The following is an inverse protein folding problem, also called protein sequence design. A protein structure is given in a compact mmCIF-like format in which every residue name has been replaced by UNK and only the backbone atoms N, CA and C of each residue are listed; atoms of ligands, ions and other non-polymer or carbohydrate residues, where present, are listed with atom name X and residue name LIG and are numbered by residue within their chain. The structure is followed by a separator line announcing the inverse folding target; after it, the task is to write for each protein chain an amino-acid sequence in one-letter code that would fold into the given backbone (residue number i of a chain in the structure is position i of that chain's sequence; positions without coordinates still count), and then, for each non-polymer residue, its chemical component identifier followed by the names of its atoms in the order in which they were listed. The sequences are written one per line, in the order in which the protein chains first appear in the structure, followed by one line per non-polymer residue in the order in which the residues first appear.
data_IF_309941742606
#
_entry.id   IF_309941742606
#
_cell.length_a   1.000
_cell.length_b   1.000
_cell.length_c   1.000
_cell.angle_alpha   90.00
_cell.angle_beta   90.00
_cell.angle_gamma   90.00
#
_symmetry.space_group_name_H-M   'P 1'
#
loop_
_entity.id
_entity.type
_entity.pdbx_description
1 polymer ?
#
# COMPACT_ATOMS: atom_id res chain seq x y z
N UNK A 1 22.12 38.67 -14.75
CA UNK A 1 22.09 37.39 -14.55
C UNK A 1 22.68 37.35 -15.85
N UNK A 2 24.12 36.42 -15.94
CA UNK A 2 24.49 36.18 -16.97
C UNK A 2 23.55 35.17 -18.12
N UNK A 3 23.79 35.29 -19.42
CA UNK A 3 22.78 34.29 -20.32
C UNK A 3 23.52 33.05 -19.89
N UNK A 4 24.82 32.96 -20.05
CA UNK A 4 25.25 31.36 -19.11
C UNK A 4 24.31 30.93 -17.99
N UNK A 5 24.43 31.70 -16.88
CA UNK A 5 23.59 31.39 -15.90
C UNK A 5 22.00 31.00 -16.18
N UNK A 6 21.40 31.54 -17.19
CA UNK A 6 19.81 31.55 -17.75
C UNK A 6 19.98 30.14 -18.42
N UNK A 7 21.34 29.83 -19.33
CA UNK A 7 20.93 29.08 -19.62
C UNK A 7 21.15 27.57 -19.21
N UNK A 8 21.79 27.74 -17.90
CA UNK A 8 22.63 26.69 -17.00
C UNK A 8 21.54 26.42 -16.01
N UNK A 9 20.36 26.87 -15.91
CA UNK A 9 19.55 26.92 -14.81
C UNK A 9 18.11 26.42 -15.63
N UNK A 10 18.18 26.77 -16.72
CA UNK A 10 17.26 26.15 -18.11
C UNK A 10 17.20 24.35 -17.96
N UNK A 11 18.65 24.37 -18.37
CA UNK A 11 19.27 22.83 -18.74
C UNK A 11 18.86 21.79 -17.40
N UNK A 12 19.13 22.39 -15.88
CA UNK A 12 18.97 21.75 -14.81
C UNK A 12 17.49 21.43 -14.34
N UNK A 13 16.68 22.23 -14.85
CA UNK A 13 15.09 22.44 -14.22
C UNK A 13 14.64 21.46 -15.74
N UNK A 14 15.00 21.02 -16.89
CA UNK A 14 14.76 20.52 -18.42
C UNK A 14 14.84 19.42 -17.36
N UNK A 15 15.98 18.95 -16.81
CA UNK A 15 16.72 17.44 -16.74
C UNK A 15 16.01 17.06 -15.40
N UNK A 16 15.28 18.17 -14.42
CA UNK A 16 14.94 17.48 -13.10
C UNK A 16 13.09 16.69 -13.64
N UNK A 17 12.59 17.77 -14.66
CA UNK A 17 10.93 17.98 -15.02
C UNK A 17 11.17 15.59 -15.45
N UNK A 18 12.22 15.59 -16.55
CA UNK A 18 12.40 14.51 -17.31
C UNK A 18 12.70 13.11 -15.94
N UNK A 19 13.80 13.54 -15.16
CA UNK A 19 13.61 12.39 -14.70
C UNK A 19 12.92 11.97 -13.60
N UNK A 20 11.40 13.38 -13.15
CA UNK A 20 10.84 12.56 -12.16
C UNK A 20 9.29 11.96 -12.88
N UNK A 21 9.04 12.72 -14.05
CA UNK A 21 8.37 12.39 -15.31
C UNK A 21 8.62 10.26 -15.38
N UNK A 22 9.74 9.95 -15.67
CA UNK A 22 10.80 8.52 -15.78
C UNK A 22 10.27 7.70 -14.29
N UNK A 23 10.23 8.75 -13.29
CA UNK A 23 10.30 7.90 -12.19
C UNK A 23 8.60 7.42 -11.71
N UNK A 24 8.05 8.58 -12.29
CA UNK A 24 6.32 8.22 -11.65
C UNK A 24 5.98 7.01 -13.35
N UNK A 25 6.26 6.79 -14.40
CA UNK A 25 5.70 5.73 -15.42
C UNK A 25 5.98 4.60 -14.64
N UNK A 26 6.49 4.55 -13.76
CA UNK A 26 7.22 2.70 -13.13
C UNK A 26 6.01 2.38 -12.43
N UNK A 27 5.28 2.67 -12.14
CA UNK A 27 4.59 2.20 -11.37
C UNK A 27 3.09 1.23 -12.33
N UNK A 28 3.71 0.00 -12.43
CA UNK A 28 2.92 -0.99 -12.89
C UNK A 28 1.86 -1.42 -12.06
N UNK A 29 1.04 -1.77 -12.44
CA UNK A 29 -0.02 -2.25 -11.84
C UNK A 29 -0.20 -3.70 -11.35
N UNK A 30 0.54 -4.08 -9.96
CA UNK A 30 0.43 -5.37 -9.31
C UNK A 30 -0.69 -6.22 -9.56
N UNK A 31 -1.24 -6.60 -10.80
CA UNK A 31 -2.34 -7.73 -10.98
C UNK A 31 -3.03 -8.46 -9.43
N UNK A 32 -4.17 -7.85 -9.76
CA UNK A 32 -5.55 -8.69 -9.55
C UNK A 32 -5.39 -10.11 -10.02
N UNK A 33 -5.47 -10.92 -9.07
CA UNK A 33 -5.59 -12.78 -9.22
C UNK A 33 -7.37 -12.82 -9.62
N UNK A 34 -7.40 -13.39 -10.97
CA UNK A 34 -8.40 -13.45 -11.22
C UNK A 34 -8.74 -14.94 -11.28
N UNK A 35 -9.60 -15.15 -10.24
CA UNK A 35 -10.74 -16.38 -10.25
C UNK A 35 -10.16 -17.93 -11.82
N UNK A 36 -10.12 -18.77 -11.54
CA UNK A 36 -9.97 -19.50 -12.21
C UNK A 36 -10.92 -20.96 -11.64
N UNK A 37 -11.87 -21.42 -11.90
CA UNK A 37 -12.84 -21.94 -11.36
C UNK A 37 -12.06 -23.53 -12.59
N UNK A 38 -13.05 -24.50 -12.79
CA UNK A 38 -13.81 -25.32 -11.60
C UNK A 38 -13.22 -26.50 -11.43
N UNK A 39 -13.48 -27.82 -10.75
CA UNK A 39 -14.71 -28.97 -10.78
C UNK A 39 -14.45 -30.35 -9.85
N UNK A 40 -14.61 -31.02 -9.89
CA UNK A 40 -16.42 -31.15 -8.99
C UNK A 40 -16.64 -31.85 -7.92
N UNK A 41 -17.91 -32.07 -7.48
CA UNK A 41 -18.54 -33.30 -6.71
C UNK A 41 -18.76 -32.84 -5.33
N UNK A 42 -19.89 -32.45 -4.36
CA UNK A 42 -20.84 -33.31 -4.13
C UNK A 42 -22.35 -32.40 -3.31
N UNK A 43 -23.01 -33.42 -3.43
CA UNK A 43 -25.09 -33.14 -3.63
C UNK A 43 -25.58 -32.17 -2.54
N UNK A 44 -26.60 -31.04 -2.59
CA UNK A 44 -27.93 -31.62 -2.02
C UNK A 44 -28.16 -30.21 -2.42
N UNK A 45 -29.82 -30.52 -3.04
CA UNK A 45 -31.22 -30.23 -3.10
C UNK A 45 -31.50 -28.19 -3.60
N UNK A 46 -32.24 -28.64 -4.19
CA UNK A 46 -33.83 -27.61 -5.03
C UNK A 46 -33.86 -26.98 -4.28
N UNK A 47 -34.56 -25.62 -4.34
CA UNK A 47 -35.23 -24.94 -5.78
C UNK A 47 -35.27 -23.55 -5.65
N UNK A 48 -35.31 -23.26 -7.04
CA UNK A 48 -35.87 -21.46 -7.15
C UNK A 48 -36.93 -20.41 -6.39
N UNK A 49 -37.16 -19.30 -6.43
CA UNK A 49 -37.23 -18.60 -7.90
C UNK A 49 -36.48 -16.80 -7.86
N UNK A 50 -36.70 -16.87 -9.63
CA UNK A 50 -36.10 -15.56 -9.87
C UNK A 50 -37.50 -14.49 -9.53
N UNK A 51 -36.99 -12.82 -9.12
CA UNK A 51 -36.72 -12.23 -10.32
C UNK A 51 -35.58 -10.96 -10.95
N UNK A 52 -35.81 -10.59 -12.15
CA UNK A 52 -35.03 -9.25 -12.62
C UNK A 52 -36.20 -8.16 -11.98
N UNK A 53 -36.31 -6.81 -12.02
CA UNK A 53 -35.56 -6.16 -12.87
C UNK A 53 -34.81 -4.54 -12.10
N UNK A 54 -34.09 -3.81 -12.92
CA UNK A 54 -34.27 -2.47 -13.32
C UNK A 54 -33.81 -1.44 -12.60
N UNK A 55 -33.20 -0.47 -13.12
CA UNK A 55 -32.85 0.93 -12.75
C UNK A 55 -32.60 1.87 -11.09
N UNK A 56 -31.27 2.73 -11.77
CA UNK A 56 -30.80 3.79 -11.39
C UNK A 56 -30.80 3.90 -9.87
N UNK A 57 -29.59 4.88 -9.51
CA UNK A 57 -29.36 6.10 -8.43
C UNK A 57 -27.89 6.18 -8.55
N UNK A 58 -27.38 6.95 -9.26
CA UNK A 58 -26.53 8.60 -9.09
C UNK A 58 -26.53 8.46 -7.47
N UNK A 59 -25.11 8.24 -6.75
CA UNK A 59 -25.31 9.26 -5.50
C UNK A 59 -23.38 9.03 -5.32
N UNK A 60 -22.98 10.26 -6.04
CA UNK A 60 -21.78 11.18 -5.18
C UNK A 60 -22.38 11.58 -4.05
N UNK A 61 -21.75 11.22 -3.29
CA UNK A 61 -21.04 11.58 -1.72
C UNK A 61 -20.85 10.76 -0.79
N UNK A 62 -19.99 11.14 -0.22
CA UNK A 62 -19.71 11.05 1.43
C UNK A 62 -18.80 9.73 2.43
N UNK A 63 -18.16 10.05 2.61
CA UNK A 63 -17.53 9.97 3.67
C UNK A 63 -17.16 8.48 4.20
N UNK A 64 -16.05 7.91 4.35
CA UNK A 64 -15.95 7.11 5.25
C UNK A 64 -14.31 7.77 5.55
N UNK A 65 -14.05 8.68 6.54
CA UNK A 65 -12.63 9.00 7.28
C UNK A 65 -12.53 8.37 8.34
N UNK A 66 -12.93 6.89 8.36
CA UNK A 66 -12.90 5.97 9.56
C UNK A 66 -12.17 4.61 8.72
N UNK A 67 -11.02 4.53 8.56
CA UNK A 67 -10.10 3.16 8.69
C UNK A 67 -10.34 3.04 9.81
N UNK A 68 -11.25 2.46 10.51
CA UNK A 68 -10.91 1.15 11.37
C UNK A 68 -9.93 0.59 11.14
N UNK A 69 -8.73 0.96 12.18
CA UNK A 69 -7.34 0.28 12.77
C UNK A 69 -7.78 -1.33 12.46
N UNK A 70 -7.91 -1.75 11.01
CA UNK A 70 -7.91 -2.79 11.24
C UNK A 70 -6.74 -3.46 11.15
N UNK A 71 -6.17 -3.73 12.44
CA UNK A 71 -5.07 -4.40 12.91
C UNK A 71 -4.58 -5.73 12.18
N UNK A 72 -3.60 -5.25 10.90
CA UNK A 72 -2.94 -6.05 10.45
C UNK A 72 -2.52 -6.95 10.86
N UNK A 73 -2.40 -8.80 10.63
CA UNK A 73 -1.74 -9.75 10.90
C UNK A 73 -0.27 -9.15 10.65
N UNK A 74 0.90 -9.53 11.54
CA UNK A 74 2.17 -9.20 11.38
C UNK A 74 2.65 -10.13 10.36
N UNK A 75 3.17 -10.25 9.17
CA UNK A 75 3.71 -11.06 8.64
C UNK A 75 4.95 -11.61 9.23
N UNK A 76 6.19 -12.44 9.19
CA UNK A 76 7.08 -12.61 9.23
C UNK A 76 8.44 -12.02 8.90
N UNK A 77 8.46 -11.62 7.43
CA UNK A 77 9.27 -10.52 6.24
C UNK A 77 9.01 -9.39 7.05
N UNK A 78 7.80 -8.92 7.22
CA UNK A 78 7.92 -7.38 8.51
C UNK A 78 8.79 -7.10 9.12
N UNK A 79 8.86 -8.63 10.44
CA UNK A 79 9.98 -7.86 11.26
C UNK A 79 11.42 -8.12 10.56
N UNK A 80 11.39 -9.31 10.05
CA UNK A 80 13.08 -9.38 9.23
C UNK A 80 13.36 -8.42 8.87
N UNK A 81 12.78 -7.76 7.81
CA UNK A 81 13.17 -6.61 6.91
C UNK A 81 13.25 -5.33 8.49
N UNK A 82 12.67 -5.60 9.11
CA UNK A 82 13.10 -4.11 10.38
C UNK A 82 14.16 -4.20 10.94
N UNK A 83 14.26 -6.00 11.66
CA UNK A 83 15.68 -6.65 12.25
C UNK A 83 16.55 -6.37 11.42
N UNK A 84 16.94 -6.61 9.88
CA UNK A 84 17.83 -6.11 9.14
C UNK A 84 18.38 -4.47 9.27
N UNK A 85 17.35 -4.00 9.33
CA UNK A 85 17.63 -2.25 9.10
C UNK A 85 17.97 -2.13 10.46
N UNK A 86 17.43 -2.48 11.67
CA UNK A 86 17.84 -2.00 13.30
C UNK A 86 18.00 -3.06 13.93
N UNK A 87 19.14 -3.84 13.78
CA UNK A 87 19.18 -4.95 14.95
C UNK A 87 19.92 -4.26 15.71
N UNK A 88 19.92 -3.27 16.90
CA UNK A 88 20.16 -3.11 18.11
C UNK A 88 18.68 -3.25 19.05
N UNK A 89 17.46 -3.25 17.88
CA UNK A 89 15.90 -3.25 19.01
C UNK A 89 15.37 -4.40 18.97
N UNK A 90 15.14 -5.33 20.07
CA UNK A 90 14.89 -6.35 20.56
C UNK A 90 13.35 -6.89 19.84
N UNK A 91 13.77 -8.08 19.24
CA UNK A 91 12.47 -8.72 18.15
C UNK A 91 11.00 -8.28 18.78
N UNK A 92 10.88 -8.79 19.82
CA UNK A 92 9.34 -8.80 20.51
C UNK A 92 9.25 -7.26 20.56
N UNK A 93 9.87 -6.50 20.96
CA UNK A 93 9.64 -4.84 20.63
C UNK A 93 8.94 -4.56 19.18
N UNK A 94 10.16 -5.18 17.74
CA UNK A 94 9.67 -4.68 17.39
C UNK A 94 8.54 -6.11 16.72
N UNK A 95 8.11 -6.77 16.59
CA UNK A 95 6.69 -7.42 16.34
C UNK A 95 5.44 -6.82 17.34
N UNK A 96 5.21 -6.37 18.18
CA UNK A 96 4.48 -5.68 19.20
C UNK A 96 3.86 -3.86 18.07
N UNK A 97 5.06 -3.32 18.31
CA UNK A 97 5.23 -2.01 17.04
C UNK A 97 4.64 -2.61 16.33
N UNK A 98 4.92 -3.69 15.11
CA UNK A 98 4.54 -4.04 14.33
C UNK A 98 2.75 -4.39 14.07
N UNK A 99 2.77 -4.71 15.35
CA UNK A 99 0.96 -5.27 15.41
C UNK A 99 0.08 -4.00 15.91
N UNK A 100 0.88 -2.71 15.98
CA UNK A 100 0.04 -1.78 16.69
C UNK A 100 0.09 -0.58 15.09
N UNK A 101 1.57 -0.68 14.26
CA UNK A 101 1.12 -0.02 13.57
C UNK A 101 0.79 -0.52 11.80
N UNK A 102 1.30 -1.76 11.85
CA UNK A 102 0.69 -2.51 10.70
C UNK A 102 1.52 -2.27 9.22
N UNK A 103 2.52 -1.37 9.90
CA UNK A 103 3.82 -0.71 8.20
C UNK A 103 4.98 -0.88 8.93
N UNK A 104 5.72 -1.13 8.16
CA UNK A 104 7.17 -1.32 8.35
C UNK A 104 8.05 0.80 8.96
N UNK A 105 7.51 1.47 7.77
CA UNK A 105 7.57 2.79 7.56
C UNK A 105 7.71 3.09 9.40
N UNK A 106 6.17 2.81 9.42
CA UNK A 106 5.95 3.92 10.95
C UNK A 106 6.65 2.88 12.16
N UNK A 107 6.62 1.76 12.22
CA UNK A 107 7.83 0.81 13.28
C UNK A 107 9.13 1.68 13.10
N UNK A 108 9.90 1.79 11.98
CA UNK A 108 11.07 2.54 11.43
C UNK A 108 11.22 3.98 11.79
N UNK A 109 10.16 4.87 12.02
CA UNK A 109 10.06 5.80 12.77
C UNK A 109 10.23 6.00 13.74
N UNK A 110 9.26 5.08 14.37
CA UNK A 110 9.23 5.03 16.08
C UNK A 110 10.46 4.34 16.46
N UNK A 111 11.00 3.54 15.61
CA UNK A 111 12.58 3.57 16.25
C UNK A 111 13.95 4.61 15.91
N UNK A 112 13.97 4.86 15.05
CA UNK A 112 14.36 6.56 14.97
C UNK A 112 13.96 7.54 15.75
N UNK A 113 12.49 7.55 16.28
CA UNK A 113 12.25 8.79 17.62
C UNK A 113 12.47 7.77 18.69
N UNK A 114 12.92 6.95 18.96
CA UNK A 114 13.77 6.47 20.58
C UNK A 114 12.63 5.98 21.24
N UNK A 115 10.99 5.56 20.43
CA UNK A 115 10.31 5.14 21.24
C UNK A 115 10.45 3.42 21.46
N UNK A 116 11.72 2.96 20.74
CA UNK A 116 11.67 1.46 20.64
C UNK A 116 12.82 1.26 21.35
N UNK A 117 13.63 1.82 21.97
CA UNK A 117 14.93 1.67 22.24
C UNK A 117 14.23 0.98 23.93
#
# INVERSE_FOLDING_TARGET
MDRSTIVFLLTMVCLFVYTVKRKSAKQVPLRTVQDAKPAPTAATNNPSPEPVPSTSEKRVAQLNRHSVHRKRAVNDDMVEIVMMMAPHVPQEKVVQDLRNTGSIERTMENIFAGKLD
#
